data_IF_086131823454
#
_entry.id   IF_086131823454
#
_cell.length_a   1.000
_cell.length_b   1.000
_cell.length_c   1.000
_cell.angle_alpha   90.00
_cell.angle_beta   90.00
_cell.angle_gamma   90.00
#
_symmetry.space_group_name_H-M   'P 1'
#
loop_
_entity.id
_entity.type
_entity.pdbx_description
1 polymer ?
#
# COMPACT_ATOMS: atom_id res chain seq x y z
N UNK A 1 7.13 30.62 8.27
CA UNK A 1 5.57 29.87 8.13
C UNK A 1 6.14 28.50 7.90
N UNK A 2 5.39 27.40 8.30
CA UNK A 2 6.10 25.88 7.75
C UNK A 2 6.00 25.74 6.20
N UNK A 3 7.52 25.03 6.40
CA UNK A 3 7.30 24.33 4.97
C UNK A 3 7.10 23.17 4.74
N UNK A 4 7.03 22.68 3.34
CA UNK A 4 7.30 21.20 2.81
C UNK A 4 8.82 21.11 2.72
N UNK A 5 9.43 20.35 3.13
CA UNK A 5 10.88 19.79 3.00
C UNK A 5 10.85 18.59 2.37
N UNK A 6 11.17 18.24 1.22
CA UNK A 6 11.48 16.71 0.83
C UNK A 6 13.09 16.22 1.69
N UNK A 7 12.81 14.88 1.73
CA UNK A 7 14.14 14.41 2.09
C UNK A 7 14.68 13.35 1.26
N UNK A 8 15.26 13.84 0.88
CA UNK A 8 16.00 12.30 -0.64
C UNK A 8 17.84 11.57 0.17
N UNK A 9 17.42 11.04 1.15
CA UNK A 9 18.74 10.43 2.24
C UNK A 9 18.82 8.98 2.40
N UNK A 10 19.12 8.43 1.75
CA UNK A 10 18.73 6.57 2.23
C UNK A 10 18.53 6.46 3.61
N UNK A 11 17.80 5.63 3.58
CA UNK A 11 17.15 5.06 4.85
C UNK A 11 18.44 4.58 6.22
N UNK A 12 17.92 5.41 7.00
CA UNK A 12 18.92 4.91 8.31
C UNK A 12 18.66 6.07 9.60
N UNK A 13 19.94 5.83 10.30
CA UNK A 13 20.07 7.32 11.72
C UNK A 13 19.74 8.56 11.20
N UNK A 14 20.90 9.21 9.78
CA UNK A 14 20.52 10.24 8.85
C UNK A 14 19.32 10.85 8.24
N UNK A 15 18.28 9.99 8.17
CA UNK A 15 17.09 10.09 7.32
C UNK A 15 15.81 10.60 9.11
N UNK A 16 16.28 9.46 9.97
CA UNK A 16 15.44 9.80 11.22
C UNK A 16 15.87 11.65 11.91
N UNK A 17 17.45 11.32 11.82
CA UNK A 17 17.83 12.73 12.40
C UNK A 17 17.09 14.20 11.86
N UNK A 18 17.13 13.91 10.36
CA UNK A 18 16.43 15.04 9.24
C UNK A 18 15.06 15.07 9.19
N UNK A 19 14.29 14.31 9.44
CA UNK A 19 13.16 13.89 9.81
C UNK A 19 12.86 14.64 10.82
N UNK A 20 13.40 14.51 12.35
CA UNK A 20 13.08 15.07 13.55
C UNK A 20 13.69 16.35 14.15
N UNK A 21 14.67 16.87 13.04
CA UNK A 21 14.80 18.14 12.61
C UNK A 21 14.10 18.92 12.01
N UNK A 22 13.46 18.65 11.07
CA UNK A 22 12.46 19.37 10.29
C UNK A 22 11.08 19.40 10.81
N UNK A 23 10.56 18.43 11.66
CA UNK A 23 9.37 18.36 12.67
C UNK A 23 9.82 19.66 13.61
N UNK A 24 10.98 19.42 14.29
CA UNK A 24 11.26 20.59 15.42
C UNK A 24 11.29 22.01 14.81
N UNK A 25 11.76 22.19 13.68
CA UNK A 25 11.42 23.16 12.99
C UNK A 25 9.94 23.86 12.76
N UNK A 26 8.96 22.84 12.72
CA UNK A 26 7.88 22.98 12.61
C UNK A 26 7.29 22.92 10.62
N UNK A 27 8.38 22.26 10.10
CA UNK A 27 8.03 22.19 8.93
C UNK A 27 7.29 20.35 8.76
N UNK A 28 6.51 20.47 7.56
CA UNK A 28 6.45 18.98 7.29
C UNK A 28 7.32 18.55 5.98
N UNK A 29 7.30 17.09 6.37
CA UNK A 29 8.39 16.55 5.51
C UNK A 29 7.59 15.57 4.57
N UNK A 30 8.46 15.28 2.54
CA UNK A 30 8.18 14.89 2.16
C UNK A 30 9.67 13.42 1.80
N UNK A 31 8.93 12.12 1.99
CA UNK A 31 10.33 11.67 1.89
C UNK A 31 10.10 10.95 0.18
N UNK A 32 11.54 11.19 -0.55
CA UNK A 32 11.62 10.86 -2.19
C UNK A 32 12.16 9.61 -1.81
N UNK A 33 10.88 8.67 -2.87
CA UNK A 33 11.83 7.66 -3.57
C UNK A 33 12.93 7.53 -4.14
N UNK A 34 14.00 7.25 -3.36
CA UNK A 34 15.42 7.41 -4.06
C UNK A 34 15.50 6.48 -5.56
N UNK A 35 14.58 5.66 -5.88
CA UNK A 35 15.02 5.15 -6.67
C UNK A 35 14.20 5.62 -7.96
N UNK A 36 13.52 6.65 -8.15
CA UNK A 36 13.29 7.74 -9.23
C UNK A 36 14.21 8.27 -10.15
N UNK A 37 14.82 8.17 -11.07
CA UNK A 37 15.43 9.03 -12.43
C UNK A 37 15.03 10.84 -11.63
N UNK A 38 16.34 11.21 -11.42
CA UNK A 38 16.48 12.21 -11.27
C UNK A 38 15.34 13.90 -11.85
N UNK A 39 14.88 13.33 -13.10
CA UNK A 39 13.66 14.22 -13.65
C UNK A 39 12.37 13.98 -12.68
N UNK A 40 12.18 13.01 -12.74
CA UNK A 40 10.85 12.53 -12.12
C UNK A 40 10.75 12.98 -10.61
N UNK A 41 12.35 12.95 -9.71
CA UNK A 41 12.40 13.50 -8.22
C UNK A 41 11.90 15.16 -8.64
N UNK A 42 12.67 15.81 -9.46
CA UNK A 42 12.26 16.97 -9.68
C UNK A 42 10.45 17.54 -9.87
N UNK A 43 10.45 16.94 -11.21
CA UNK A 43 8.84 16.65 -11.33
C UNK A 43 7.70 16.46 -10.05
N UNK A 44 8.25 15.40 -8.85
CA UNK A 44 7.25 15.15 -8.09
C UNK A 44 8.08 16.50 -7.14
N UNK A 45 8.64 17.00 -7.17
CA UNK A 45 9.43 18.20 -6.03
C UNK A 45 8.25 19.57 -5.78
N UNK A 46 8.28 19.63 -7.72
CA UNK A 46 7.70 21.05 -8.26
C UNK A 46 6.21 20.60 -8.05
N UNK A 47 5.69 19.63 -8.29
CA UNK A 47 4.09 18.97 -8.10
C UNK A 47 3.60 19.45 -6.81
N UNK A 48 4.74 19.04 -5.78
CA UNK A 48 4.56 18.90 -4.06
C UNK A 48 4.35 20.86 -4.25
N UNK A 49 5.31 21.31 -4.72
CA UNK A 49 5.27 22.64 -4.12
C UNK A 49 6.38 22.59 -3.15
N UNK A 50 7.49 21.82 -3.26
CA UNK A 50 8.23 22.10 -1.96
C UNK A 50 9.13 22.77 -1.82
N UNK A 51 9.40 23.15 -0.64
CA UNK A 51 10.42 24.70 -0.46
C UNK A 51 11.92 24.30 -0.63
N UNK A 52 12.09 23.31 -0.12
CA UNK A 52 13.39 22.80 0.42
C UNK A 52 13.39 21.01 0.31
N UNK A 53 15.01 20.88 -0.75
CA UNK A 53 15.14 19.34 -0.34
C UNK A 53 16.46 19.08 0.15
N UNK A 54 16.54 18.13 1.19
CA UNK A 54 17.66 17.53 2.00
C UNK A 54 17.83 16.73 1.44
N UNK A 55 19.23 16.82 0.99
CA UNK A 55 19.98 15.56 -0.20
C UNK A 55 20.96 15.37 1.15
N UNK A 56 22.10 14.61 0.15
CA UNK A 56 23.60 13.97 1.08
C UNK A 56 24.74 15.06 0.99
N UNK A 57 24.18 16.23 0.17
CA UNK A 57 24.92 17.50 -0.24
C UNK A 57 24.01 18.61 1.03
N UNK A 58 23.59 18.56 1.21
CA UNK A 58 22.61 19.13 2.33
C UNK A 58 21.65 19.57 2.17
N UNK A 59 21.10 21.16 2.15
CA UNK A 59 19.74 21.78 2.35
C UNK A 59 19.64 23.16 1.05
N UNK A 60 18.67 22.19 0.47
CA UNK A 60 18.54 23.30 -1.21
C UNK A 60 17.44 24.02 -1.29
N UNK A 61 17.28 25.21 -1.34
CA UNK A 61 16.00 25.92 -1.33
C UNK A 61 15.66 25.77 -3.12
N UNK A 62 13.67 25.33 -3.13
CA UNK A 62 13.19 25.33 -3.94
C UNK A 62 12.30 26.48 -4.51
N UNK A 63 12.07 26.84 -5.45
CA UNK A 63 11.24 27.75 -6.52
C UNK A 63 9.82 27.27 -6.38
N UNK A 64 9.09 28.29 -6.47
CA UNK A 64 7.23 28.28 -6.67
C UNK A 64 7.01 27.35 -4.95
N UNK A 65 7.43 27.19 -3.85
CA UNK A 65 7.11 27.02 -2.95
C UNK A 65 6.27 27.48 -2.05
N UNK A 66 4.89 26.55 -2.01
CA UNK A 66 3.99 26.73 -1.26
C UNK A 66 4.01 26.62 0.29
N UNK A 67 3.41 26.72 1.21
CA UNK A 67 3.56 26.94 2.61
C UNK A 67 2.77 25.59 3.02
N UNK A 68 3.23 25.09 3.90
CA UNK A 68 2.55 23.64 4.68
C UNK A 68 1.18 24.32 5.87
N UNK A 69 0.68 24.00 6.18
CA UNK A 69 -0.05 24.31 7.52
C UNK A 69 0.32 24.12 8.84
N UNK A 70 0.03 24.68 10.26
CA UNK A 70 0.44 24.01 11.50
C UNK A 70 -0.04 22.64 11.74
N UNK A 71 0.99 22.02 12.50
CA UNK A 71 0.82 20.59 12.48
C UNK A 71 0.65 19.48 11.58
N UNK A 72 0.42 20.21 10.23
CA UNK A 72 1.42 19.01 9.00
C UNK A 72 2.44 18.49 9.38
N UNK A 73 2.28 17.13 9.19
CA UNK A 73 3.83 16.21 9.48
C UNK A 73 4.44 15.76 8.45
N UNK A 74 3.18 14.93 7.41
CA UNK A 74 4.29 14.21 6.53
C UNK A 74 3.13 14.69 4.96
N UNK A 75 3.64 14.76 4.05
CA UNK A 75 2.87 14.65 2.70
C UNK A 75 3.47 13.32 1.84
N UNK A 76 2.65 12.51 1.87
CA UNK A 76 3.26 11.17 0.94
C UNK A 76 2.41 11.30 -0.29
N UNK A 77 3.48 11.16 -1.04
CA UNK A 77 2.77 11.38 -2.58
C UNK A 77 2.24 9.70 -2.98
N UNK A 78 1.40 9.80 -3.81
CA UNK A 78 0.37 8.55 -4.07
C UNK A 78 0.23 8.61 -5.86
N UNK A 79 -0.18 7.72 -6.58
CA UNK A 79 -0.19 7.47 -7.63
C UNK A 79 -1.78 7.82 -7.78
N UNK A 80 -1.77 9.15 -8.80
CA UNK A 80 -3.68 9.24 -8.48
C UNK A 80 -3.63 8.71 -9.84
N UNK A 81 -5.42 8.66 -9.85
CA UNK A 81 -6.15 7.62 -10.71
C UNK A 81 -5.71 8.42 -12.38
N UNK A 82 -6.18 9.76 -12.03
CA UNK A 82 -5.17 10.95 -13.45
C UNK A 82 -3.96 11.14 -13.55
N UNK A 83 -2.93 10.29 -13.59
CA UNK A 83 -1.38 10.03 -13.74
C UNK A 83 -0.44 10.93 -12.98
N UNK A 84 -1.08 12.03 -12.57
CA UNK A 84 -0.56 12.84 -11.69
C UNK A 84 -0.56 12.61 -10.11
N UNK A 85 0.79 12.74 -9.58
CA UNK A 85 1.12 12.38 -8.37
C UNK A 85 -0.01 12.84 -7.45
N UNK A 86 -0.82 12.53 -6.52
CA UNK A 86 -1.35 13.48 -5.04
C UNK A 86 -0.62 13.07 -4.00
N UNK A 87 -0.39 14.49 -3.31
CA UNK A 87 0.56 14.47 -1.94
C UNK A 87 -0.56 14.28 -0.92
N UNK A 88 -0.66 13.57 -0.06
CA UNK A 88 -1.61 12.78 1.03
C UNK A 88 -0.95 13.74 2.27
N UNK A 89 -1.48 14.87 2.93
CA UNK A 89 -1.33 15.32 3.82
C UNK A 89 -1.29 14.83 5.20
N UNK A 90 -0.84 14.66 5.93
CA UNK A 90 -1.00 13.77 7.28
C UNK A 90 -0.19 14.87 8.23
N UNK A 91 -1.38 15.43 9.17
CA UNK A 91 -0.92 15.92 10.82
C UNK A 91 -0.11 15.45 11.76
N UNK A 92 0.63 15.92 12.71
CA UNK A 92 1.41 15.13 14.02
C UNK A 92 0.01 14.32 14.84
N UNK A 93 -0.73 14.99 14.33
CA UNK A 93 -1.80 13.83 15.61
C UNK A 93 -2.70 12.59 14.94
N UNK A 94 -2.78 12.77 13.95
CA UNK A 94 -3.17 12.09 13.01
C UNK A 94 -1.98 10.54 13.10
N UNK A 95 -0.80 11.20 13.33
CA UNK A 95 0.61 9.83 12.80
C UNK A 95 0.30 9.15 14.71
N UNK A 96 0.02 10.32 15.69
CA UNK A 96 -0.11 9.93 16.67
C UNK A 96 -0.98 9.35 17.23
N UNK A 97 -1.99 9.27 16.75
CA UNK A 97 -3.23 8.45 16.77
C UNK A 97 -2.63 7.25 15.84
N UNK A 98 -2.33 6.95 14.62
CA UNK A 98 -1.89 5.60 13.73
C UNK A 98 -0.92 4.54 14.86
N UNK A 99 0.01 5.38 15.57
CA UNK A 99 1.43 4.53 16.30
C UNK A 99 0.19 4.32 17.77
N UNK A 100 -0.43 5.20 18.55
CA UNK A 100 -1.22 4.59 19.71
C UNK A 100 -2.43 3.73 19.14
N UNK A 101 -2.61 3.35 18.23
CA UNK A 101 -4.17 2.70 18.07
C UNK A 101 -3.29 0.97 17.71
N UNK A 102 -2.33 1.53 16.65
CA UNK A 102 -1.85 0.31 16.29
C UNK A 102 -0.82 -0.21 17.59
N UNK A 103 0.37 0.40 18.16
CA UNK A 103 0.77 0.07 18.91
C UNK A 103 -0.21 -0.64 20.65
N UNK A 104 -1.34 -0.81 20.69
CA UNK A 104 -2.32 -0.65 21.94
C UNK A 104 -2.75 -2.42 20.94
N UNK A 105 -2.76 -2.56 19.89
CA UNK A 105 -3.60 -3.67 19.17
C UNK A 105 -2.08 -4.28 19.36
N UNK A 106 -1.48 -4.28 18.94
CA UNK A 106 -0.32 -5.55 18.67
C UNK A 106 0.59 -5.83 20.39
N UNK A 107 -0.06 -5.15 21.18
CA UNK A 107 0.47 -5.33 22.38
C UNK A 107 2.03 -4.58 23.09
N UNK A 108 2.52 -3.62 21.94
CA UNK A 108 3.91 -3.41 22.18
C UNK A 108 4.71 -2.66 23.21
N UNK A 109 5.53 -2.50 23.83
CA UNK A 109 5.40 -2.11 24.78
C UNK A 109 7.38 -1.52 24.85
N UNK A 110 7.97 -0.68 25.69
CA UNK A 110 9.02 -0.22 25.92
C UNK A 110 10.54 -1.02 25.32
N UNK A 111 9.86 -2.27 25.83
CA UNK A 111 10.96 -3.24 25.28
C UNK A 111 10.81 -4.09 24.14
N UNK A 112 9.96 -3.31 23.26
CA UNK A 112 9.90 -3.96 21.84
C UNK A 112 10.62 -2.87 21.19
N UNK A 113 11.12 -3.10 19.89
CA UNK A 113 12.50 -2.62 19.14
C UNK A 113 11.65 -2.85 16.80
N UNK A 114 11.30 -1.85 16.72
CA UNK A 114 10.47 -2.20 15.29
C UNK A 114 12.08 -2.01 14.41
N UNK A 115 11.58 -2.82 13.45
CA UNK A 115 12.57 -2.51 12.31
C UNK A 115 11.82 -2.07 10.60
N UNK A 116 12.34 -0.90 10.63
CA UNK A 116 11.83 0.02 9.26
C UNK A 116 12.74 -0.96 8.07
N UNK A 117 12.44 -1.35 7.39
CA UNK A 117 12.94 -2.15 6.21
C UNK A 117 12.32 -2.06 4.35
N UNK A 118 11.21 -1.46 4.68
CA UNK A 118 10.74 -0.66 4.14
C UNK A 118 10.76 0.15 2.93
N UNK A 119 10.78 0.92 1.71
CA UNK A 119 10.82 2.03 1.21
C UNK A 119 10.17 3.26 2.11
N UNK A 120 11.27 3.82 2.39
CA UNK A 120 10.19 5.15 3.22
C UNK A 120 9.70 6.38 2.57
N UNK A 121 9.34 6.61 1.51
CA UNK A 121 8.45 7.11 0.24
C UNK A 121 7.61 6.53 0.14
N UNK A 122 6.69 5.55 0.78
CA UNK A 122 5.40 4.92 1.06
C UNK A 122 5.40 4.92 2.40
N UNK A 123 3.92 4.81 2.72
CA UNK A 123 3.49 5.04 4.28
C UNK A 123 3.91 3.74 5.09
N UNK A 124 3.35 2.71 4.07
CA UNK A 124 3.74 0.88 5.02
C UNK A 124 4.98 0.79 5.26
N UNK A 125 6.45 1.42 4.67
CA UNK A 125 7.66 1.61 5.54
C UNK A 125 8.23 2.78 6.72
N UNK A 126 7.44 3.88 6.58
CA UNK A 126 7.33 5.40 6.87
C UNK A 126 7.02 5.05 8.35
N UNK A 127 5.78 4.48 8.53
CA UNK A 127 4.77 4.58 9.39
C UNK A 127 5.78 3.63 10.85
N UNK A 128 6.64 3.26 10.56
CA UNK A 128 7.22 1.78 11.43
C UNK A 128 8.28 3.30 12.06
N UNK A 129 8.83 4.22 11.34
CA UNK A 129 9.43 5.04 12.10
C UNK A 129 9.05 6.05 13.18
N UNK A 130 7.80 6.42 12.37
CA UNK A 130 6.67 7.58 13.12
C UNK A 130 6.01 6.67 14.02
N UNK A 131 5.48 5.42 14.12
CA UNK A 131 5.28 4.81 15.46
C UNK A 131 6.02 4.90 16.17
N UNK A 132 7.45 4.35 15.58
CA UNK A 132 8.44 4.36 16.98
C UNK A 132 9.11 5.56 17.63
N UNK A 133 8.91 6.65 16.93
CA UNK A 133 9.29 7.86 17.28
C UNK A 133 8.16 8.33 18.13
N UNK A 134 7.14 8.27 18.16
CA UNK A 134 6.40 8.93 18.99
C UNK A 134 5.49 7.81 20.04
N UNK A 135 6.07 6.51 20.13
CA UNK A 135 6.01 5.80 21.33
C UNK A 135 6.89 5.74 21.65
N UNK A 136 8.19 5.86 21.46
CA UNK A 136 9.78 6.09 22.10
C UNK A 136 10.23 4.27 22.20
N UNK A 137 9.35 3.37 21.31
CA UNK A 137 9.67 2.40 21.30
C UNK A 137 11.39 2.48 20.19
N UNK A 138 12.27 1.37 20.41
CA UNK A 138 13.29 1.21 19.76
C UNK A 138 13.35 1.26 18.22
N UNK A 139 14.12 1.78 17.44
CA UNK A 139 13.97 1.85 16.59
C UNK A 139 15.32 1.29 15.24
N UNK A 140 15.09 0.48 14.62
CA UNK A 140 16.45 0.04 13.35
C UNK A 140 15.45 0.72 11.73
N UNK A 141 16.48 1.39 11.24
CA UNK A 141 16.18 1.84 9.79
C UNK A 141 16.67 1.33 9.14
N UNK A 142 16.73 0.34 7.78
CA UNK A 142 17.48 -0.45 6.89
C UNK A 142 16.96 0.50 5.40
N UNK A 143 18.56 1.20 4.38
CA UNK A 143 17.63 1.68 3.59
C UNK A 143 17.37 0.56 2.51
N UNK A 144 16.36 -0.15 2.74
CA UNK A 144 14.91 -0.68 1.66
C UNK A 144 15.66 -2.05 2.24
N UNK A 145 14.85 -3.21 1.47
CA UNK A 145 14.66 -4.83 2.56
C UNK A 145 15.74 -5.55 1.74
N UNK A 146 16.43 -5.89 2.45
CA UNK A 146 17.32 -7.34 2.18
C UNK A 146 17.23 -8.25 3.50
N UNK A 147 17.45 -9.64 3.12
CA UNK A 147 16.37 -10.75 3.78
C UNK A 147 17.68 -10.92 4.62
N UNK A 148 19.06 -11.07 4.42
CA UNK A 148 20.39 -11.25 5.48
C UNK A 148 20.45 -10.24 6.72
N UNK A 149 20.31 -8.68 6.29
CA UNK A 149 20.36 -8.04 6.99
C UNK A 149 18.86 -7.82 8.04
N UNK A 150 17.78 -8.40 7.59
CA UNK A 150 16.45 -8.23 8.14
C UNK A 150 16.75 -9.33 9.51
N UNK A 151 17.21 -10.86 8.76
CA UNK A 151 17.18 -11.68 10.17
C UNK A 151 18.43 -11.33 11.01
N UNK A 152 19.04 -10.40 10.39
CA UNK A 152 20.30 -10.27 11.77
C UNK A 152 20.14 -8.56 12.78
N UNK A 153 19.38 -8.11 11.96
CA UNK A 153 18.64 -7.39 12.92
C UNK A 153 18.02 -7.64 13.95
N UNK A 154 17.00 -8.88 13.84
CA UNK A 154 16.11 -9.48 14.63
C UNK A 154 16.80 -10.55 15.34
N UNK A 155 18.09 -10.62 15.12
CA UNK A 155 19.22 -11.60 16.06
C UNK A 155 20.05 -10.21 17.16
N UNK A 156 19.73 -9.39 16.62
CA UNK A 156 20.45 -7.77 17.41
C UNK A 156 19.48 -7.20 18.45
N UNK A 157 18.30 -8.00 18.12
CA UNK A 157 17.03 -7.25 19.39
C UNK A 157 15.68 -6.83 18.56
N UNK A 158 16.18 -6.73 17.29
CA UNK A 158 14.47 -6.07 16.75
C UNK A 158 13.34 -7.19 17.17
N UNK A 159 12.48 -6.69 17.35
CA UNK A 159 11.14 -7.50 17.88
C UNK A 159 10.24 -7.57 16.74
N UNK A 160 9.60 -6.35 15.97
CA UNK A 160 8.81 -5.75 15.57
C UNK A 160 9.29 -5.56 13.81
N UNK A 161 8.54 -5.77 13.13
CA UNK A 161 8.39 -5.87 11.57
C UNK A 161 7.01 -5.39 10.71
N UNK A 162 7.50 -4.45 9.75
CA UNK A 162 6.24 -4.09 8.96
C UNK A 162 7.00 -4.96 6.98
N UNK A 163 6.17 -5.47 6.56
CA UNK A 163 6.44 -6.48 5.89
C UNK A 163 5.63 -6.26 4.58
N UNK A 164 5.76 -6.70 3.82
CA UNK A 164 4.94 -7.13 1.76
C UNK A 164 4.72 -8.67 1.89
N UNK A 165 3.86 -9.45 1.46
CA UNK A 165 3.75 -10.62 0.96
C UNK A 165 5.04 -11.40 0.95
N UNK A 166 6.04 -10.79 -0.44
CA UNK A 166 6.88 -11.09 -1.12
C UNK A 166 8.16 -11.06 -0.45
N UNK A 167 8.50 -10.29 0.26
CA UNK A 167 9.26 -10.00 1.64
C UNK A 167 8.88 -11.01 2.87
N UNK A 168 8.10 -11.35 3.09
CA UNK A 168 7.47 -12.49 3.84
C UNK A 168 8.27 -13.83 4.16
N UNK A 169 8.08 -13.84 2.38
CA UNK A 169 8.46 -15.07 1.53
C UNK A 169 9.67 -15.66 1.88
N UNK A 170 10.45 -14.59 2.02
CA UNK A 170 12.32 -14.27 1.87
C UNK A 170 13.12 -14.57 3.48
N UNK A 171 12.27 -14.43 4.12
CA UNK A 171 12.94 -14.78 5.39
C UNK A 171 12.28 -15.93 6.45
N UNK A 172 12.81 -16.33 7.88
CA UNK A 172 12.51 -16.61 8.53
C UNK A 172 11.19 -16.20 9.44
N UNK A 173 9.87 -16.12 9.69
CA UNK A 173 9.03 -15.34 10.35
C UNK A 173 9.24 -15.14 12.08
N UNK A 174 9.37 -16.84 12.27
CA UNK A 174 9.45 -16.99 13.56
C UNK A 174 10.97 -16.35 14.29
N UNK A 175 11.49 -15.72 13.63
CA UNK A 175 12.65 -14.37 14.25
C UNK A 175 12.25 -13.27 15.04
N UNK A 176 10.97 -12.72 14.62
CA UNK A 176 9.61 -11.78 14.95
C UNK A 176 8.95 -12.27 15.89
N UNK A 177 9.20 -11.29 16.68
CA UNK A 177 7.62 -11.40 17.78
C UNK A 177 6.50 -10.66 17.18
N UNK A 178 6.59 -9.67 16.31
CA UNK A 178 5.59 -9.78 15.94
C UNK A 178 5.34 -9.03 14.21
N UNK A 179 4.96 -9.53 13.17
CA UNK A 179 5.15 -8.89 11.59
C UNK A 179 3.22 -8.15 11.29
N UNK A 180 3.73 -6.92 11.19
CA UNK A 180 2.50 -6.37 10.49
C UNK A 180 2.56 -7.04 8.98
N UNK A 181 1.60 -7.15 8.12
CA UNK A 181 1.65 -7.60 6.82
C UNK A 181 0.47 -6.75 5.52
N UNK A 182 1.10 -5.76 5.22
CA UNK A 182 0.03 -5.14 4.43
C UNK A 182 0.71 -5.36 2.69
N UNK A 183 -0.21 -3.74 2.16
CA UNK A 183 0.19 -3.56 1.07
C UNK A 183 -0.31 -4.50 -0.42
N UNK A 184 -0.81 -5.61 -0.29
CA UNK A 184 -1.25 -6.61 -0.56
C UNK A 184 -2.25 -7.45 -0.18
N UNK A 185 -2.81 -8.58 -1.15
CA UNK A 185 -3.75 -9.52 -0.52
C UNK A 185 -2.99 -10.42 0.18
N UNK A 186 -3.18 -10.70 1.42
CA UNK A 186 -2.00 -12.03 2.18
C UNK A 186 -2.03 -13.45 1.59
N UNK A 187 -1.25 -13.92 1.82
CA UNK A 187 -1.10 -15.50 1.46
C UNK A 187 -2.23 -16.07 2.00
N UNK A 188 -2.50 -17.23 1.43
CA UNK A 188 -3.47 -18.16 2.02
C UNK A 188 -3.53 -18.70 4.06
N UNK A 189 -1.93 -18.99 4.14
CA UNK A 189 -1.22 -19.55 5.15
C UNK A 189 -0.57 -18.42 5.73
N UNK A 190 -0.64 -17.57 7.02
CA UNK A 190 -0.27 -17.14 7.69
C UNK A 190 0.42 -17.36 9.24
N UNK A 191 1.83 -16.95 9.19
CA UNK A 191 2.42 -17.42 10.29
C UNK A 191 1.39 -16.66 11.70
N UNK A 192 1.64 -17.23 12.81
CA UNK A 192 0.87 -17.12 13.91
C UNK A 192 1.51 -14.99 14.31
N UNK A 193 2.37 -15.33 14.47
CA UNK A 193 3.17 -13.63 14.57
C UNK A 193 2.87 -12.67 13.85
N UNK A 194 2.07 -12.98 12.53
CA UNK A 194 1.91 -12.07 11.38
C UNK A 194 0.49 -11.59 11.22
N UNK A 195 0.14 -9.88 11.41
CA UNK A 195 -1.06 -9.44 11.60
C UNK A 195 -1.83 -8.69 10.13
N UNK A 196 -2.29 -9.41 9.49
CA UNK A 196 -2.58 -8.51 8.20
C UNK A 196 -3.07 -7.26 8.09
N UNK A 197 -3.21 -5.79 8.00
CA UNK A 197 -3.96 -4.94 7.82
C UNK A 197 -3.94 -4.15 6.31
N UNK A 198 -5.41 -3.35 6.54
CA UNK A 198 -6.20 -3.21 5.55
C UNK A 198 -6.19 -1.71 6.30
N UNK A 199 -5.82 -0.60 4.89
CA UNK A 199 -5.53 0.98 5.29
C UNK A 199 -4.98 1.37 3.99
N UNK A 200 -4.90 2.92 3.53
CA UNK A 200 -4.86 3.75 2.33
C UNK A 200 -3.80 4.30 2.76
N UNK A 201 -3.04 5.21 2.20
CA UNK A 201 -1.92 6.24 2.45
C UNK A 201 -2.87 7.35 3.57
N UNK A 202 -4.09 7.91 3.04
CA UNK A 202 -5.18 8.87 2.96
C UNK A 202 -5.22 8.42 4.79
N UNK A 203 -4.91 7.26 5.17
CA UNK A 203 -5.34 6.83 6.68
C UNK A 203 -3.96 6.94 7.60
N UNK A 204 -3.04 7.20 6.91
CA UNK A 204 -1.42 6.94 7.66
C UNK A 204 -0.64 5.90 7.73
N UNK A 205 -1.66 4.97 7.95
CA UNK A 205 -1.27 3.37 8.05
C UNK A 205 -2.61 2.09 7.94
N UNK A 206 -2.08 1.38 8.00
CA UNK A 206 -3.55 0.19 8.54
C UNK A 206 -4.07 0.71 9.75
N UNK A 207 -5.87 0.61 9.41
CA UNK A 207 -6.74 1.16 10.08
C UNK A 207 -7.61 -0.38 11.02
N UNK A 208 -7.30 -1.28 10.17
CA UNK A 208 -8.49 -2.38 9.96
C UNK A 208 -6.75 -3.55 10.34
N UNK A 209 -7.00 -4.34 11.05
CA UNK A 209 -6.09 -5.36 11.53
C UNK A 209 -6.41 -6.59 11.83
N UNK A 210 -6.43 -8.17 11.15
CA UNK A 210 -7.01 -9.39 11.16
C UNK A 210 -8.49 -8.89 10.60
N UNK A 211 -8.90 -8.29 9.85
CA UNK A 211 -10.34 -7.66 9.88
C UNK A 211 -11.19 -7.16 10.91
N UNK A 212 -10.55 -6.72 12.10
CA UNK A 212 -11.22 -5.96 12.80
C UNK A 212 -10.40 -4.67 13.02
N UNK A 213 -11.59 -3.45 13.05
CA UNK A 213 -11.41 -2.01 13.06
C UNK A 213 -10.25 -1.96 14.07
N UNK A 214 -9.53 -1.09 14.30
CA UNK A 214 -8.45 -0.41 15.34
C UNK A 214 -9.67 0.45 16.53
N UNK A 215 -8.95 1.02 17.31
CA UNK A 215 -9.75 1.30 18.43
C UNK A 215 -9.75 2.79 17.81
N UNK A 216 -11.21 3.86 18.00
CA UNK A 216 -11.28 4.72 17.34
C UNK A 216 -11.68 4.60 15.69
N UNK A 217 -11.19 3.58 15.11
CA UNK A 217 -11.75 3.46 13.38
C UNK A 217 -13.46 2.85 13.59
N UNK A 218 -14.16 3.90 12.91
CA UNK A 218 -15.09 3.80 12.52
C UNK A 218 -15.18 2.99 10.97
N UNK A 219 -15.67 2.20 10.03
CA UNK A 219 -16.05 1.38 9.35
C UNK A 219 -17.75 1.15 8.62
N UNK A 220 -17.86 1.64 7.93
CA UNK A 220 -19.27 1.75 7.28
C UNK A 220 -19.31 1.09 5.75
N UNK A 221 -20.03 0.06 5.68
CA UNK A 221 -20.58 -0.20 4.43
C UNK A 221 -21.37 0.56 3.60
N UNK A 222 -21.16 1.32 2.72
CA UNK A 222 -22.49 1.97 1.66
C UNK A 222 -23.09 0.82 1.26
N UNK A 223 -24.26 1.59 1.29
CA UNK A 223 -25.81 0.78 1.17
C UNK A 223 -25.25 -0.05 -0.24
N UNK A 224 -25.34 -1.17 -0.95
CA UNK A 224 -25.31 -1.33 -2.19
C UNK A 224 -26.63 -1.10 -2.95
N UNK A 225 -26.89 -0.80 -4.45
CA UNK A 225 -27.98 -1.60 -4.96
C UNK A 225 -28.56 -2.83 -5.46
N UNK A 226 -29.66 -3.08 -4.85
CA UNK A 226 -30.27 -4.23 -5.13
C UNK A 226 -29.77 -5.32 -4.19
N UNK A 227 -29.56 -4.72 -2.80
CA UNK A 227 -29.77 -5.34 -1.30
C UNK A 227 -28.58 -6.17 -1.56
N UNK A 228 -27.32 -6.03 -2.03
CA UNK A 228 -25.86 -6.98 -1.85
C UNK A 228 -25.69 -6.51 -0.38
N UNK A 229 -24.61 -7.22 0.21
CA UNK A 229 -23.78 -6.85 1.20
C UNK A 229 -22.83 -6.67 1.11
N UNK A 230 -22.31 -6.44 0.05
CA UNK A 230 -21.13 -5.80 -0.68
C UNK A 230 -21.38 -4.24 -1.16
N UNK A 231 -20.52 -3.29 -0.52
CA UNK A 231 -20.33 -2.13 -0.54
C UNK A 231 -19.26 -1.25 -0.35
N UNK A 232 -19.75 -0.18 -0.81
CA UNK A 232 -18.17 0.95 -0.25
C UNK A 232 -18.01 0.81 0.90
N UNK A 233 -16.39 0.95 1.13
CA UNK A 233 -15.82 0.57 2.55
C UNK A 233 -15.58 2.49 2.89
N UNK A 234 -16.62 2.66 3.66
CA UNK A 234 -16.71 4.04 4.49
C UNK A 234 -16.07 4.40 5.61
N UNK A 235 -14.14 4.65 5.84
CA UNK A 235 -13.94 5.17 6.92
C UNK A 235 -13.99 6.63 7.38
N UNK A 236 -13.80 6.19 8.91
CA UNK A 236 -13.86 7.70 9.72
C UNK A 236 -12.50 7.24 11.18
N UNK A 237 -11.90 8.11 10.84
CA UNK A 237 -11.60 7.78 12.29
C UNK A 237 -9.98 9.05 12.25
N UNK A 238 -9.78 9.47 13.92
CA UNK A 238 -8.93 10.53 14.14
C UNK A 238 -7.60 10.07 13.05
N UNK A 239 -7.15 9.55 12.19
CA UNK A 239 -5.82 9.46 11.70
C UNK A 239 -5.68 9.52 10.31
N UNK A 240 -7.08 9.87 10.08
CA UNK A 240 -7.37 10.70 8.06
C UNK A 240 -6.52 11.66 8.16
N UNK A 241 -6.19 11.60 6.64
CA UNK A 241 -5.76 12.81 5.85
C UNK A 241 -6.16 14.25 6.41
N UNK A 242 -5.32 15.29 6.64
CA UNK A 242 -6.26 16.58 6.76
C UNK A 242 -6.90 16.94 5.58
N UNK A 243 -5.92 16.54 4.01
CA UNK A 243 -6.14 17.10 2.60
C UNK A 243 -5.24 16.72 1.94
N UNK A 244 -5.11 16.71 0.69
CA UNK A 244 -4.66 16.41 -0.49
C UNK A 244 -3.99 17.83 -0.34
N UNK A 245 -2.66 18.08 -1.04
CA UNK A 245 -2.05 18.72 -0.80
C UNK A 245 -2.20 20.05 -2.23
N UNK A 246 -2.84 19.84 -3.17
CA UNK A 246 -3.92 20.24 -4.12
C UNK A 246 -5.19 21.53 -3.01
N UNK A 247 -5.17 21.12 -1.80
CA UNK A 247 -6.44 21.06 -1.28
C UNK A 247 -7.96 20.84 -1.22
N UNK A 248 -7.93 19.91 -2.16
CA UNK A 248 -9.00 18.85 -2.19
C UNK A 248 -8.86 17.62 -0.80
N UNK A 249 -9.91 17.04 -0.68
CA UNK A 249 -10.62 16.36 0.22
C UNK A 249 -11.30 15.16 -0.48
N UNK A 250 -11.10 14.06 -0.10
CA UNK A 250 -11.89 12.71 -0.51
C UNK A 250 -12.82 12.35 0.93
N UNK A 251 -13.02 13.67 2.00
CA UNK A 251 -13.93 13.11 2.94
C UNK A 251 -15.06 13.97 2.67
N UNK A 252 -16.43 13.56 2.92
CA UNK A 252 -17.34 13.62 2.76
C UNK A 252 -17.75 14.70 3.89
N UNK A 253 -19.05 15.35 3.75
CA UNK A 253 -19.20 16.39 4.69
C UNK A 253 -19.97 15.97 5.84
N UNK A 254 -19.82 14.51 6.48
CA UNK A 254 -20.32 13.94 7.41
C UNK A 254 -18.45 13.09 7.99
N UNK A 255 -17.91 13.50 7.63
CA UNK A 255 -15.90 13.16 7.80
C UNK A 255 -15.85 11.86 7.18
N UNK A 256 -16.57 10.96 6.04
CA UNK A 256 -16.32 9.90 5.79
C UNK A 256 -15.06 9.77 4.68
N UNK A 257 -13.80 9.30 5.06
CA UNK A 257 -13.12 9.03 3.77
C UNK A 257 -13.79 7.70 2.65
N UNK A 258 -14.46 7.91 1.64
CA UNK A 258 -14.60 6.97 0.56
C UNK A 258 -13.38 6.89 0.30
N UNK A 259 -13.41 5.23 0.16
CA UNK A 259 -11.74 4.35 0.34
C UNK A 259 -11.80 4.33 -1.37
N UNK A 260 -13.17 4.48 -2.49
CA UNK A 260 -13.36 3.75 -3.84
C UNK A 260 -13.28 1.64 -3.71
N UNK A 261 -12.57 1.18 -2.69
CA UNK A 261 -12.84 -0.04 -2.10
C UNK A 261 -13.94 -0.53 -1.89
N UNK A 262 -14.45 -2.13 -1.96
CA UNK A 262 -15.26 -2.83 -1.83
C UNK A 262 -15.58 -3.42 -1.21
N UNK A 263 -16.34 -4.26 0.05
CA UNK A 263 -16.32 -4.85 1.07
C UNK A 263 -17.52 -5.30 1.83
N UNK A 264 -17.75 -6.04 2.77
CA UNK A 264 -18.44 -6.60 3.76
C UNK A 264 -18.10 -7.04 5.09
N UNK A 265 -19.21 -6.95 5.70
CA UNK A 265 -18.90 -7.61 7.07
C UNK A 265 -19.09 -9.28 7.18
N UNK A 266 -17.93 -10.12 7.65
CA UNK A 266 -18.26 -11.24 7.67
C UNK A 266 -18.79 -11.76 9.00
N UNK A 267 -19.66 -12.42 8.99
CA UNK A 267 -20.82 -13.24 10.60
C UNK A 267 -20.21 -13.28 11.37
N UNK A 268 -18.82 -13.57 11.39
CA UNK A 268 -17.97 -13.28 12.85
C UNK A 268 -17.58 -11.28 13.20
N UNK A 269 -17.95 -10.52 12.63
CA UNK A 269 -17.22 -9.10 12.33
C UNK A 269 -16.54 -9.00 11.97
N UNK A 270 -15.98 -9.35 11.30
CA UNK A 270 -14.09 -9.15 10.37
C UNK A 270 -14.89 -8.48 9.16
N UNK A 271 -14.73 -7.28 8.50
CA UNK A 271 -14.58 -6.95 7.36
C UNK A 271 -13.35 -7.64 6.66
N UNK A 272 -14.38 -8.17 5.64
CA UNK A 272 -13.71 -8.27 4.10
C UNK A 272 -13.69 -7.48 2.48
N UNK A 273 -12.18 -7.47 2.67
CA UNK A 273 -11.64 -6.20 1.71
C UNK A 273 -11.85 -7.13 0.19
N UNK A 274 -13.30 -6.95 -0.70
CA UNK A 274 -12.73 -7.62 -1.91
C UNK A 274 -11.91 -7.28 -3.04
N UNK A 275 -11.78 -6.23 -3.11
CA UNK A 275 -10.71 -5.39 -4.19
C UNK A 275 -11.53 -3.55 -4.32
N UNK A 276 -10.64 -3.12 -4.96
CA UNK A 276 -11.20 -1.69 -5.79
C UNK A 276 -12.12 -1.56 -6.86
N UNK A 277 -13.40 -1.14 -6.53
CA UNK A 277 -14.37 -0.58 -7.10
C UNK A 277 -13.74 -0.07 -8.60
N UNK A 278 -12.93 0.68 -9.07
CA UNK A 278 -12.25 0.90 -10.20
C UNK A 278 -11.39 0.21 -11.00
N UNK A 279 -11.29 -1.04 -10.28
CA UNK A 279 -10.18 -2.51 -11.14
C UNK A 279 -11.31 -3.53 -11.28
N UNK A 280 -12.93 -3.42 -11.02
CA UNK A 280 -13.53 -4.34 -10.88
C UNK A 280 -14.16 -4.15 -12.99
N UNK A 281 -14.00 -5.38 -13.11
CA UNK A 281 -14.44 -5.70 -14.85
C UNK A 281 -15.60 -5.62 -14.78
N UNK A 282 -16.08 -5.49 -15.74
CA UNK A 282 -18.07 -5.45 -16.22
C UNK A 282 -17.70 -5.82 -17.69
N UNK A 283 -18.27 -7.55 -17.53
CA UNK A 283 -17.68 -8.35 -18.14
C UNK A 283 -19.31 -8.65 -18.68
N UNK A 284 -19.83 -8.52 -19.73
CA UNK A 284 -21.61 -9.30 -20.49
C UNK A 284 -22.36 -8.68 -19.45
N UNK A 285 -22.21 -7.73 -18.75
CA UNK A 285 -23.38 -7.33 -17.72
C UNK A 285 -22.22 -8.14 -16.39
N UNK A 286 -21.49 -8.82 -16.22
CA UNK A 286 -21.31 -9.83 -14.82
C UNK A 286 -20.19 -8.56 -14.18
N UNK A 287 -19.97 -8.76 -13.10
CA UNK A 287 -18.83 -8.40 -12.03
C UNK A 287 -18.14 -9.35 -11.85
N UNK A 288 -17.01 -8.81 -12.35
CA UNK A 288 -15.35 -9.68 -11.92
C UNK A 288 -14.66 -9.10 -11.45
N UNK A 289 -14.10 -9.71 -10.15
CA UNK A 289 -12.78 -9.23 -9.36
C UNK A 289 -11.49 -9.83 -10.17
N UNK A 290 -10.76 -8.98 -10.27
CA UNK A 290 -9.57 -9.36 -10.75
C UNK A 290 -8.55 -10.39 -9.62
N UNK A 291 -8.66 -9.93 -8.56
CA UNK A 291 -8.11 -10.62 -7.73
C UNK A 291 -8.60 -12.03 -7.04
N UNK A 292 -9.88 -12.26 -7.36
CA UNK A 292 -10.48 -13.15 -7.09
C UNK A 292 -10.11 -14.26 -8.26
N UNK A 293 -10.11 -14.22 -9.55
CA UNK A 293 -9.50 -14.78 -10.51
C UNK A 293 -7.60 -15.28 -10.66
N UNK A 294 -7.09 -13.93 -9.94
CA UNK A 294 -5.99 -14.26 -9.64
C UNK A 294 -5.72 -15.12 -8.24
N UNK A 295 -6.38 -15.63 -7.52
CA UNK A 295 -5.90 -16.43 -6.47
C UNK A 295 -6.11 -17.87 -6.99
N UNK A 296 -6.96 -17.51 -7.55
CA UNK A 296 -7.12 -19.24 -8.29
C UNK A 296 -6.36 -19.59 -9.41
N UNK A 297 -6.16 -18.66 -10.38
CA UNK A 297 -4.76 -18.76 -11.66
C UNK A 297 -3.72 -19.30 -10.49
N UNK A 298 -3.08 -18.56 -9.64
CA UNK A 298 -1.97 -18.52 -8.90
C UNK A 298 -1.99 -20.09 -8.13
N UNK A 299 -2.55 -20.83 -8.22
CA UNK A 299 -2.73 -22.51 -8.06
C UNK A 299 -2.25 -23.04 -8.85
N UNK A 300 -2.25 -22.63 -10.34
CA UNK A 300 -1.87 -23.31 -11.22
C UNK A 300 0.11 -23.86 -11.07
N UNK A 301 0.35 -25.08 -11.21
CA UNK A 301 1.83 -25.10 -11.26
C UNK A 301 2.82 -24.35 -11.93
N UNK A 302 2.36 -23.93 -13.59
CA UNK A 302 2.61 -23.21 -14.43
C UNK A 302 2.81 -21.68 -13.99
N UNK A 303 2.30 -20.95 -13.11
CA UNK A 303 2.23 -19.54 -13.10
C UNK A 303 3.08 -19.40 -11.63
N UNK A 304 4.05 -18.41 -12.01
CA UNK A 304 4.70 -17.53 -10.85
C UNK A 304 4.19 -16.74 -10.16
N UNK A 305 3.78 -16.09 -11.43
CA UNK A 305 2.50 -14.78 -10.99
C UNK A 305 1.85 -14.30 -11.85
N UNK A 306 0.94 -13.81 -11.35
CA UNK A 306 -0.33 -13.34 -12.45
C UNK A 306 -1.23 -12.22 -11.41
N UNK A 307 -1.10 -11.25 -12.75
CA UNK A 307 -2.15 -10.08 -12.84
C UNK A 307 -3.37 -10.25 -13.81
N UNK A 308 -4.94 -9.71 -13.52
CA UNK A 308 -5.69 -10.12 -14.45
C UNK A 308 -6.44 -8.26 -14.30
N UNK A 309 -6.96 -8.08 -15.65
CA UNK A 309 -7.44 -7.06 -15.50
C UNK A 309 -8.48 -6.70 -16.82
N UNK A 310 -9.44 -5.74 -16.76
CA UNK A 310 -10.32 -5.73 -17.93
C UNK A 310 -9.56 -5.01 -19.30
N UNK A 311 -10.18 -5.36 -20.24
CA UNK A 311 -9.63 -4.82 -21.31
C UNK A 311 -10.71 -4.09 -22.17
N UNK A 312 -11.14 -3.23 -22.88
CA UNK A 312 -12.38 -2.63 -23.76
C UNK A 312 -12.41 -3.73 -24.59
N UNK A 313 -13.92 -4.24 -24.88
CA UNK A 313 -13.92 -5.31 -25.57
C UNK A 313 -15.35 -4.65 -26.70
N UNK A 314 -15.52 -4.78 -27.75
CA UNK A 314 -16.56 -3.97 -28.39
C UNK A 314 -18.10 -5.08 -27.99
N UNK A 315 -17.85 -6.55 -27.62
CA UNK A 315 -18.80 -7.46 -27.26
C UNK A 315 -19.19 -7.55 -25.94
N UNK A 316 -18.77 -7.51 -24.99
CA UNK A 316 -18.20 -7.63 -23.66
C UNK A 316 -18.30 -6.28 -22.83
N UNK A 317 -18.06 -5.20 -23.20
CA UNK A 317 -17.82 -3.79 -22.81
C UNK A 317 -16.62 -3.51 -22.24
N UNK A 318 -15.72 -5.08 -21.46
CA UNK A 318 -14.74 -5.42 -21.03
C UNK A 318 -14.12 -6.88 -21.25
N UNK A 319 -13.49 -7.41 -21.92
CA UNK A 319 -12.93 -8.16 -21.69
C UNK A 319 -12.01 -9.33 -20.29
N UNK A 320 -11.75 -10.37 -19.52
CA UNK A 320 -11.13 -10.41 -18.79
C UNK A 320 -10.21 -10.85 -19.11
N UNK A 321 -9.12 -10.58 -18.68
CA UNK A 321 -7.00 -10.75 -19.26
C UNK A 321 -6.70 -11.08 -18.36
N UNK A 322 -5.65 -12.31 -18.33
CA UNK A 322 -5.05 -12.72 -17.57
C UNK A 322 -3.51 -12.40 -17.93
N UNK A 323 -2.56 -11.88 -17.34
CA UNK A 323 -1.05 -11.65 -17.63
C UNK A 323 -0.30 -12.88 -16.98
N UNK A 324 0.83 -13.32 -17.25
CA UNK A 324 1.19 -14.66 -16.43
C UNK A 324 2.58 -14.14 -16.60
N UNK A 325 3.05 -14.70 -15.43
CA UNK A 325 4.79 -14.87 -15.45
C UNK A 325 4.66 -16.33 -15.37
N UNK A 326 5.49 -17.08 -15.89
CA UNK A 326 5.84 -19.00 -16.13
C UNK A 326 6.59 -19.27 -15.24
N UNK A 327 6.34 -20.23 -14.22
CA UNK A 327 7.40 -20.55 -13.37
C UNK A 327 8.24 -21.75 -13.99
N UNK A 328 9.32 -21.38 -13.35
CA UNK A 328 10.45 -22.20 -14.11
C UNK A 328 10.76 -23.49 -13.86
N UNK A 329 9.71 -23.85 -13.22
CA UNK A 329 9.78 -25.89 -12.96
C UNK A 329 8.62 -26.41 -13.33
N UNK A 330 8.04 -25.73 -14.43
CA UNK A 330 6.51 -26.30 -15.29
C UNK A 330 6.09 -25.41 -16.41
N UNK A 331 5.99 -25.89 -17.55
CA UNK A 331 5.02 -25.23 -18.91
C UNK A 331 4.47 -24.08 -18.51
N UNK A 332 4.48 -23.20 -19.51
CA UNK A 332 3.47 -22.13 -19.13
C UNK A 332 1.81 -22.62 -19.22
N UNK A 333 1.15 -22.28 -18.79
CA UNK A 333 -0.22 -22.42 -19.13
C UNK A 333 -0.92 -22.03 -20.49
N UNK A 334 -1.59 -22.54 -20.63
CA UNK A 334 -2.80 -22.56 -21.90
C UNK A 334 -3.53 -21.32 -21.28
N UNK A 335 -4.45 -20.95 -21.92
CA UNK A 335 -5.70 -20.70 -21.61
C UNK A 335 -6.72 -21.03 -21.49
N UNK A 336 -6.82 -22.56 -22.03
CA UNK A 336 -7.87 -23.26 -22.06
C UNK A 336 -7.45 -23.89 -20.05
N UNK A 337 -6.40 -24.29 -20.28
CA UNK A 337 -6.00 -24.60 -18.43
C UNK A 337 -6.81 -23.54 -17.60
N UNK A 338 -6.07 -22.10 -17.59
CA UNK A 338 -6.51 -21.07 -17.19
C UNK A 338 -8.28 -20.93 -16.94
N UNK A 339 -8.92 -21.46 -18.00
CA UNK A 339 -10.47 -21.36 -18.16
C UNK A 339 -10.74 -22.55 -17.61
N UNK A 340 -10.20 -23.60 -17.42
CA UNK A 340 -10.88 -24.56 -16.94
C UNK A 340 -10.69 -24.35 -15.56
N UNK A 341 -9.69 -24.19 -14.84
CA UNK A 341 -9.26 -23.97 -13.66
C UNK A 341 -10.12 -22.81 -12.77
N UNK A 342 -10.47 -21.74 -13.40
CA UNK A 342 -11.62 -20.43 -12.82
C UNK A 342 -12.73 -21.03 -12.80
N UNK A 343 -13.07 -21.67 -13.85
CA UNK A 343 -14.65 -22.37 -14.22
C UNK A 343 -14.59 -23.25 -13.07
N UNK A 344 -14.27 -24.37 -12.14
CA UNK A 344 -13.74 -25.53 -10.64
C UNK A 344 -14.30 -24.50 -10.09
N UNK A 345 -13.92 -23.28 -9.90
CA UNK A 345 -14.08 -22.82 -8.40
C UNK A 345 -15.59 -21.51 -8.88
N UNK A 346 -15.79 -20.42 -9.84
CA UNK A 346 -15.82 -19.20 -10.25
C UNK A 346 -17.24 -19.59 -11.47
N UNK A 347 -17.97 -18.87 -11.62
CA UNK A 347 -18.86 -18.68 -12.92
C UNK A 347 -18.09 -18.66 -14.10
N UNK A 348 -17.93 -19.19 -14.86
CA UNK A 348 -17.56 -19.15 -16.45
C UNK A 348 -17.21 -17.90 -16.86
N UNK A 349 -18.17 -16.99 -16.65
CA UNK A 349 -17.84 -15.44 -16.93
C UNK A 349 -16.29 -14.87 -16.48
N UNK A 350 -15.72 -15.40 -15.11
CA UNK A 350 -14.83 -14.87 -14.66
C UNK A 350 -13.47 -15.44 -15.09
N UNK A 351 -13.79 -16.45 -15.98
CA UNK A 351 -12.74 -17.23 -16.52
C UNK A 351 -12.17 -15.93 -17.88
N UNK A 352 -10.74 -16.07 -17.80
CA UNK A 352 -9.90 -15.20 -18.79
C UNK A 352 -10.69 -15.45 -20.05
N UNK A 353 -10.77 -14.77 -21.09
CA UNK A 353 -10.95 -15.07 -22.25
C UNK A 353 -10.00 -14.14 -23.58
N UNK A 354 -8.66 -13.77 -22.65
CA UNK A 354 -7.16 -13.68 -22.85
C UNK A 354 -6.34 -13.89 -22.54
N UNK A 355 -5.15 -14.43 -22.37
CA UNK A 355 -3.77 -15.25 -21.39
C UNK A 355 -2.87 -14.55 -22.49
N UNK A 356 -2.20 -13.95 -21.59
CA UNK A 356 -0.29 -13.04 -22.23
C UNK A 356 0.54 -13.33 -21.30
N UNK A 357 1.32 -14.40 -21.78
CA UNK A 357 2.69 -14.37 -20.88
C UNK A 357 3.58 -13.09 -20.86
N UNK A 358 4.03 -12.80 -19.77
CA UNK A 358 4.98 -11.74 -19.67
C UNK A 358 6.18 -11.85 -19.19
N UNK A 359 7.61 -11.24 -19.26
CA UNK A 359 8.38 -11.82 -18.43
C UNK A 359 8.55 -11.12 -16.95
N UNK A 360 7.68 -9.93 -16.59
CA UNK A 360 7.24 -9.63 -15.80
C UNK A 360 6.32 -8.82 -15.19
N UNK A 361 5.79 -8.76 -14.33
CA UNK A 361 4.59 -7.38 -13.76
C UNK A 361 5.04 -5.77 -13.33
N UNK A 362 4.27 -5.07 -14.10
CA UNK A 362 4.19 -4.01 -13.61
C UNK A 362 3.92 -3.67 -12.51
N UNK A 363 4.97 -3.41 -11.86
CA UNK A 363 5.12 -3.05 -9.94
C UNK A 363 5.22 -1.97 -9.75
N UNK A 364 4.51 -1.67 -8.56
CA UNK A 364 4.92 -0.62 -7.85
C UNK A 364 6.60 -0.63 -6.94
N UNK A 365 7.35 0.12 -6.56
CA UNK A 365 7.92 0.24 -5.43
C UNK A 365 7.71 -0.96 -4.35
N UNK A 366 6.67 -0.90 -4.09
CA UNK A 366 6.15 -2.28 -2.84
C UNK A 366 5.69 -3.22 -3.25
N UNK A 367 5.93 -3.62 -4.53
CA UNK A 367 5.46 -5.10 -5.19
C UNK A 367 3.99 -5.19 -5.49
N UNK A 368 3.35 -3.80 -5.32
CA UNK A 368 1.81 -3.56 -5.58
C UNK A 368 2.02 -3.71 -7.41
N UNK A 369 0.87 -4.38 -8.15
CA UNK A 369 0.77 -4.34 -9.24
C UNK A 369 -0.04 -3.18 -9.83
N UNK A 370 0.47 -2.48 -10.45
CA UNK A 370 0.09 -1.32 -11.46
C UNK A 370 -0.69 -1.73 -12.65
N UNK A 371 -2.14 -2.39 -12.35
CA UNK A 371 -3.32 -2.80 -13.80
C UNK A 371 -3.20 -1.77 -14.80
N UNK A 372 -3.52 -0.13 -14.44
CA UNK A 372 -3.77 0.50 -15.12
C UNK A 372 -2.47 0.63 -16.30
N UNK A 373 -1.12 -0.16 -16.26
CA UNK A 373 -0.26 -0.24 -17.07
C UNK A 373 -0.57 -1.73 -17.75
N UNK A 374 -1.22 -2.54 -17.96
CA UNK A 374 -1.69 -3.57 -18.51
C UNK A 374 -2.95 -3.06 -19.40
N UNK A 375 -1.69 -3.56 -20.48
CA UNK A 375 -2.91 -3.15 -22.43
C UNK A 375 -2.61 -4.40 -22.99
N UNK A 376 -3.98 -4.10 -24.09
CA UNK A 376 -3.78 -5.12 -24.81
C UNK A 376 -2.14 -5.77 -25.56
N UNK A 377 -1.47 -4.62 -25.89
CA UNK A 377 -0.48 -4.30 -26.88
C UNK A 377 1.20 -4.92 -25.26
N UNK A 378 0.31 -5.35 -24.08
CA UNK A 378 1.92 -5.80 -23.23
C UNK A 378 1.77 -7.43 -23.48
N UNK A 379 2.50 -7.45 -24.47
CA UNK A 379 3.55 -8.97 -25.04
C UNK A 379 5.30 -8.36 -25.30
N UNK A 380 5.94 -9.60 -25.28
CA UNK A 380 7.05 -9.51 -25.02
C UNK A 380 8.05 -8.13 -25.08
N UNK A 381 8.25 -7.38 -24.04
CA UNK A 381 9.44 -6.82 -23.75
C UNK A 381 10.67 -7.69 -22.53
#
# INVERSE_FOLDING_TARGET
MPHLVAIDIPGGTAFVDALQREWSAGNAVLPVDRRLPDAAKAALLASMAAGFVVDEHGRHTLPDARPTEPGDALVMATSGSTGAPKGVVLTHAAIAASATATSARLGMTPADTWLACLPLAHVGGLSVITRALHTGTGLVVHDGFDAARVTAAAREGATAVSLVATALARIDPGVFRTIVLGGARPPSTLPRNTHTTYGLTETGSGVVYDGRPLDGVEVRISPAPHGSDIGEVLLRCPMLLRAYRDGSTPLDDAGWLHTGDLGRWLPDGRLHVEGRRGDMIITGGENVWPEAVEAILATHPGIAEVAVAGVADAEWGQRVVAWVVSAASAPAPTLSECRALVADHMPAFCAPKELHTVASLPRTALGKVQRYLLTADTNDA
#
